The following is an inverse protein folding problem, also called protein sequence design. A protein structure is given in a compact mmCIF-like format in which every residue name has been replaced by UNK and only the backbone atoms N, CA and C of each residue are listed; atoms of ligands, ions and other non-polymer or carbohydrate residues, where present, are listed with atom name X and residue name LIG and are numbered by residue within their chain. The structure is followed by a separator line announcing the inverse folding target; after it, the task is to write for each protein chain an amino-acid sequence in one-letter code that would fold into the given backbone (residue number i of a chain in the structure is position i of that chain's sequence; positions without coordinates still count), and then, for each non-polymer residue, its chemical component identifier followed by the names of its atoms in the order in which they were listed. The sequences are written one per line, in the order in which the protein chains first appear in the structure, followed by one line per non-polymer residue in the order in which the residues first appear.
data_IF_625376660954
#
_entry.id   IF_625376660954
#
_cell.length_a   1.000
_cell.length_b   1.000
_cell.length_c   1.000
_cell.angle_alpha   90.00
_cell.angle_beta   90.00
_cell.angle_gamma   90.00
#
_symmetry.space_group_name_H-M   'P 1'
#
loop_
_entity.id
_entity.type
_entity.pdbx_description
1 polymer ?
#
# COMPACT_ATOMS: atom_id res chain seq x y z
N UNK A 1 -17.33 -18.54 -10.26
CA UNK A 1 -16.24 -18.31 -8.98
C UNK A 1 -15.71 -17.55 -9.33
N UNK A 2 -15.25 -16.06 -9.10
CA UNK A 2 -14.54 -14.91 -9.20
C UNK A 2 -12.97 -15.65 -8.82
N UNK A 3 -11.97 -15.77 -10.12
CA UNK A 3 -10.78 -16.32 -9.31
C UNK A 3 -9.93 -15.16 -8.55
N UNK A 4 -9.79 -15.44 -7.56
CA UNK A 4 -8.79 -14.67 -6.64
C UNK A 4 -7.35 -14.28 -7.61
N UNK A 5 -7.17 -13.48 -7.68
CA UNK A 5 -5.84 -12.75 -9.09
C UNK A 5 -4.45 -12.25 -7.78
N UNK A 6 -3.51 -12.84 -8.59
CA UNK A 6 -2.26 -12.51 -7.47
C UNK A 6 -2.61 -12.78 -5.69
N UNK A 7 -1.84 -12.42 -5.43
CA UNK A 7 -2.09 -12.86 -3.81
C UNK A 7 -1.65 -14.29 -3.29
N UNK A 8 -0.50 -14.58 -4.03
CA UNK A 8 -0.37 -16.53 -3.96
C UNK A 8 0.01 -16.33 -2.43
N UNK A 9 0.86 -15.55 -1.85
CA UNK A 9 1.39 -15.95 -0.57
C UNK A 9 0.36 -15.47 0.36
N UNK A 10 -0.07 -14.65 0.31
CA UNK A 10 -1.60 -14.49 1.33
C UNK A 10 -2.37 -15.75 1.25
N UNK A 11 -3.02 -16.06 0.26
CA UNK A 11 -3.71 -17.30 0.06
C UNK A 11 -3.06 -18.52 0.69
N UNK A 12 -1.99 -19.13 0.47
CA UNK A 12 -0.84 -19.86 0.92
C UNK A 12 -0.83 -19.93 2.64
N UNK A 13 -0.98 -18.27 2.98
CA UNK A 13 -0.78 -18.07 4.40
C UNK A 13 -2.28 -18.80 5.17
N UNK A 14 -3.17 -18.77 4.81
CA UNK A 14 -4.58 -18.63 4.73
C UNK A 14 -4.79 -19.87 4.48
N UNK A 15 -4.33 -21.14 3.65
CA UNK A 15 -4.44 -22.02 3.31
C UNK A 15 -4.03 -23.32 4.63
N UNK A 16 -2.76 -22.48 4.87
CA UNK A 16 -1.78 -23.24 5.49
C UNK A 16 -3.03 -22.76 7.27
N UNK A 17 -2.84 -21.57 7.57
CA UNK A 17 -4.09 -21.60 8.86
C UNK A 17 -5.35 -22.57 8.97
N UNK A 18 -5.45 -22.73 8.09
CA UNK A 18 -6.96 -23.46 8.21
C UNK A 18 -6.38 -25.02 8.22
N UNK A 19 -5.72 -25.79 7.71
CA UNK A 19 -4.62 -27.11 7.58
C UNK A 19 -4.33 -27.24 9.01
N UNK A 20 -3.50 -25.87 10.08
CA UNK A 20 -2.79 -26.36 11.23
C UNK A 20 -3.92 -26.81 12.12
N UNK A 21 -3.37 -27.95 13.04
CA UNK A 21 -3.90 -28.91 13.82
C UNK A 21 -4.35 -28.03 15.15
N UNK A 22 -4.29 -27.12 15.28
CA UNK A 22 -4.15 -25.83 16.21
C UNK A 22 -5.14 -24.48 15.97
N UNK A 23 -5.94 -24.18 16.81
CA UNK A 23 -6.60 -22.67 17.05
C UNK A 23 -5.59 -21.58 16.69
N UNK A 24 -5.85 -21.00 15.35
CA UNK A 24 -4.93 -19.72 15.49
C UNK A 24 -5.68 -18.32 14.96
N UNK A 25 -5.18 -17.66 15.32
CA UNK A 25 -5.66 -16.02 15.13
C UNK A 25 -5.24 -15.51 14.49
N UNK A 26 -5.65 -15.06 13.13
CA UNK A 26 -5.45 -14.36 11.63
C UNK A 26 -5.74 -12.78 12.15
N UNK A 27 -4.66 -12.02 11.58
CA UNK A 27 -5.27 -10.88 10.94
C UNK A 27 -5.16 -10.08 9.61
N UNK A 28 -5.93 -9.58 9.03
CA UNK A 28 -5.60 -9.32 7.46
C UNK A 28 -5.91 -7.90 7.56
N UNK A 29 -4.65 -7.04 7.44
CA UNK A 29 -4.90 -5.52 7.20
C UNK A 29 -3.84 -5.05 6.21
N UNK A 30 -4.49 -3.45 6.52
CA UNK A 30 -4.04 -2.68 4.92
C UNK A 30 -5.13 -1.80 4.54
N UNK A 31 -4.48 -0.77 3.60
CA UNK A 31 -5.74 0.27 3.16
C UNK A 31 -6.99 0.17 2.47
N UNK A 32 -7.92 0.89 2.90
CA UNK A 32 -9.61 0.68 1.92
C UNK A 32 -8.64 0.36 0.42
N UNK A 33 -9.84 -0.72 0.33
CA UNK A 33 -10.01 -1.34 -1.31
C UNK A 33 -8.89 -2.03 -2.25
N UNK A 34 -7.99 -2.50 -1.07
CA UNK A 34 -6.85 -3.42 -1.45
C UNK A 34 -7.49 -5.14 -1.54
N UNK A 35 -8.85 -5.26 -1.30
CA UNK A 35 -9.58 -6.24 -1.15
C UNK A 35 -9.46 -7.53 -0.34
N UNK A 36 -9.27 -6.95 0.84
CA UNK A 36 -8.67 -7.47 2.52
C UNK A 36 -10.19 -8.75 2.39
N UNK A 37 -11.44 -8.10 2.67
CA UNK A 37 -12.43 -8.86 2.49
C UNK A 37 -13.28 -9.61 1.47
N UNK A 38 -12.55 -9.19 0.23
CA UNK A 38 -12.96 -10.76 -1.05
C UNK A 38 -11.89 -11.92 -1.14
N UNK A 39 -10.60 -11.05 -0.11
CA UNK A 39 -9.44 -12.42 -0.12
C UNK A 39 -10.14 -13.51 0.84
N UNK A 40 -10.29 -12.92 1.77
CA UNK A 40 -10.78 -13.79 2.88
C UNK A 40 -11.91 -14.82 2.50
N UNK A 41 -13.13 -14.12 1.93
CA UNK A 41 -14.40 -14.72 1.16
C UNK A 41 -14.01 -15.66 0.63
N UNK A 42 -13.31 -15.01 -0.18
CA UNK A 42 -12.88 -16.44 -1.74
C UNK A 42 -12.33 -17.83 -1.36
N UNK A 43 -11.45 -17.13 -0.44
CA UNK A 43 -9.95 -18.13 0.49
C UNK A 43 -11.19 -19.02 1.41
N UNK A 44 -12.53 -18.88 1.69
CA UNK A 44 -13.04 -19.70 2.44
C UNK A 44 -14.64 -19.85 2.21
N UNK A 45 -14.88 -19.46 0.96
CA UNK A 45 -16.32 -18.97 0.72
C UNK A 45 -17.46 -19.79 1.16
N UNK A 46 -17.68 -21.71 1.23
CA UNK A 46 -18.08 -22.08 1.96
C UNK A 46 -17.84 -22.69 3.02
N UNK A 47 -16.82 -22.24 3.60
CA UNK A 47 -16.03 -22.68 5.35
C UNK A 47 -16.14 -22.22 6.21
N UNK A 48 -16.68 -20.73 5.97
CA UNK A 48 -17.20 -19.90 6.85
C UNK A 48 -18.76 -20.99 8.34
N UNK A 49 -17.95 -20.58 9.28
CA UNK A 49 -18.80 -21.15 10.55
C UNK A 49 -19.42 -19.99 11.02
N UNK A 50 -19.16 -18.67 11.35
CA UNK A 50 -19.17 -17.40 11.04
C UNK A 50 -18.66 -16.62 10.41
N UNK A 51 -19.65 -15.30 10.07
CA UNK A 51 -19.20 -14.00 9.59
C UNK A 51 -20.15 -12.66 10.09
N UNK A 52 -19.59 -12.23 10.69
CA UNK A 52 -19.84 -10.58 10.82
C UNK A 52 -18.66 -9.65 10.72
N UNK A 53 -20.29 -7.92 10.32
CA UNK A 53 -19.34 -7.27 10.05
C UNK A 53 -19.13 -5.96 10.47
N UNK A 54 -18.18 -5.39 10.92
CA UNK A 54 -18.49 -3.84 11.46
C UNK A 54 -19.42 -2.81 10.50
N UNK A 55 -20.22 -2.00 11.05
CA UNK A 55 -20.56 -0.75 10.57
C UNK A 55 -20.23 0.46 10.52
N UNK A 56 -19.96 1.62 10.01
CA UNK A 56 -19.22 2.59 10.14
C UNK A 56 -19.78 3.58 10.69
N UNK A 57 -19.33 3.85 11.54
CA UNK A 57 -19.61 5.17 12.59
C UNK A 57 -20.94 5.10 13.91
N UNK A 58 -21.22 3.77 13.72
CA UNK A 58 -22.59 3.32 14.74
C UNK A 58 -22.29 3.21 16.11
N UNK A 59 -23.12 3.85 17.01
CA UNK A 59 -22.49 3.15 18.44
C UNK A 59 -22.70 1.69 18.51
N UNK A 60 -22.31 1.20 19.74
CA UNK A 60 -22.72 -0.18 20.63
C UNK A 60 -23.61 -0.93 19.83
N UNK A 61 -24.79 -0.46 20.83
CA UNK A 61 -26.15 -0.82 20.33
C UNK A 61 -26.54 -1.49 18.85
N UNK A 62 -26.06 -0.25 17.98
CA UNK A 62 -26.27 -0.53 16.48
C UNK A 62 -25.44 -2.04 15.81
N UNK A 63 -24.40 -1.92 16.62
CA UNK A 63 -23.06 -2.67 16.21
C UNK A 63 -23.44 -4.39 16.74
N UNK A 64 -23.98 -4.08 18.21
CA UNK A 64 -24.56 -5.49 18.67
C UNK A 64 -25.51 -5.84 18.51
N UNK A 65 -26.71 -5.22 17.58
CA UNK A 65 -27.86 -5.13 16.94
C UNK A 65 -27.43 -6.26 15.26
N UNK A 66 -26.77 -5.43 14.66
CA UNK A 66 -25.68 -6.24 13.13
C UNK A 66 -25.19 -7.77 13.90
N UNK A 67 -24.67 -7.60 14.35
CA UNK A 67 -23.94 -8.88 15.21
C UNK A 67 -24.82 -9.84 15.75
N UNK A 68 -25.86 -9.48 16.47
CA UNK A 68 -26.91 -10.64 16.09
C UNK A 68 -27.86 -10.91 14.82
N UNK A 69 -27.87 -10.12 14.00
CA UNK A 69 -28.35 -10.51 13.12
C UNK A 69 -27.67 -11.46 12.11
N UNK A 70 -26.38 -11.13 12.35
CA UNK A 70 -25.12 -12.20 11.78
C UNK A 70 -25.91 -13.60 12.93
N UNK A 71 -25.57 -13.74 14.01
CA UNK A 71 -26.00 -14.82 14.70
C UNK A 71 -26.89 -15.39 14.22
N UNK A 72 -28.10 -14.96 14.19
CA UNK A 72 -29.47 -15.51 13.65
C UNK A 72 -29.02 -16.10 12.29
N UNK A 73 -28.01 -15.85 11.30
CA UNK A 73 -27.82 -16.66 10.56
C UNK A 73 -27.34 -17.87 10.51
N UNK A 74 -26.64 -18.12 11.82
CA UNK A 74 -25.80 -19.26 11.66
C UNK A 74 -26.57 -20.22 12.51
N UNK A 75 -27.41 -19.80 13.70
CA UNK A 75 -28.13 -20.60 14.47
C UNK A 75 -29.16 -21.47 13.79
N UNK A 76 -29.69 -22.69 14.60
CA UNK A 76 -30.53 -23.17 14.18
C UNK A 76 -31.73 -23.00 15.19
N UNK A 77 -31.58 -22.91 16.80
CA UNK A 77 -32.38 -22.35 17.66
C UNK A 77 -32.73 -20.53 17.89
N UNK A 78 -34.00 -20.74 18.03
CA UNK A 78 -34.00 -18.53 18.31
C UNK A 78 -32.95 -18.01 19.49
N UNK A 79 -32.53 -16.90 19.39
CA UNK A 79 -31.16 -16.28 20.00
C UNK A 79 -32.33 -14.73 20.45
N UNK A 80 -31.90 -14.73 22.16
CA UNK A 80 -31.99 -13.14 22.64
C UNK A 80 -31.40 -12.07 22.09
N UNK A 81 -31.51 -11.01 21.91
CA UNK A 81 -30.70 -9.99 21.81
C UNK A 81 -29.71 -9.65 22.53
N UNK A 82 -28.73 -10.09 22.47
CA UNK A 82 -27.45 -9.75 23.59
C UNK A 82 -26.96 -8.43 24.01
N UNK A 83 -27.38 -7.99 24.92
CA UNK A 83 -27.05 -6.95 25.91
C UNK A 83 -25.45 -5.61 26.28
N UNK A 84 -24.78 -6.63 25.46
CA UNK A 84 -23.48 -7.00 25.93
C UNK A 84 -22.27 -7.29 24.74
N UNK A 85 -21.36 -7.07 24.49
CA UNK A 85 -20.29 -8.30 23.50
C UNK A 85 -19.87 -9.38 23.88
N UNK A 86 -19.85 -9.21 25.46
CA UNK A 86 -19.58 -10.95 26.26
C UNK A 86 -21.04 -11.49 25.87
N UNK A 87 -22.11 -11.43 26.08
CA UNK A 87 -22.86 -12.21 25.83
C UNK A 87 -23.37 -12.89 24.18
N UNK A 88 -22.92 -11.53 23.15
CA UNK A 88 -22.66 -11.72 21.86
C UNK A 88 -21.67 -13.36 21.60
N UNK A 89 -20.66 -13.10 22.50
CA UNK A 89 -19.68 -13.85 22.37
C UNK A 89 -19.91 -15.17 23.01
N UNK A 90 -20.61 -15.49 23.92
CA UNK A 90 -21.19 -16.21 24.19
C UNK A 90 -22.54 -17.18 23.87
N UNK A 91 -22.75 -16.61 22.85
CA UNK A 91 -24.08 -16.56 21.73
C UNK A 91 -23.25 -17.69 20.52
N UNK A 92 -22.14 -17.08 20.13
CA UNK A 92 -21.69 -17.30 19.05
C UNK A 92 -20.90 -18.88 19.43
N UNK A 93 -19.87 -18.78 20.70
CA UNK A 93 -19.62 -20.16 21.20
C UNK A 93 -20.29 -21.43 21.12
N UNK A 94 -21.58 -20.90 21.51
CA UNK A 94 -22.75 -21.92 21.47
C UNK A 94 -23.11 -22.23 19.90
N UNK A 95 -23.29 -21.41 19.00
CA UNK A 95 -23.31 -21.67 17.91
C UNK A 95 -21.81 -22.74 16.73
N UNK A 96 -21.12 -22.17 17.73
CA UNK A 96 -19.84 -22.74 16.79
C UNK A 96 -19.83 -24.31 17.42
N UNK A 97 -19.80 -24.53 18.67
CA UNK A 97 -20.35 -25.91 19.15
C UNK A 97 -20.86 -26.71 18.72
N UNK A 98 -21.77 -26.36 18.09
CA UNK A 98 -23.00 -27.14 17.45
C UNK A 98 -22.71 -27.40 16.08
N UNK A 99 -21.51 -26.73 15.20
CA UNK A 99 -21.08 -26.79 14.40
C UNK A 99 -20.45 -28.40 14.31
N UNK A 100 -20.61 -29.01 12.84
CA UNK A 100 -20.31 -30.09 12.60
C UNK A 100 -18.97 -29.85 11.38
N UNK A 101 -18.37 -28.53 11.25
CA UNK A 101 -17.45 -28.30 10.74
C UNK A 101 -15.78 -28.67 11.41
N UNK A 102 -14.93 -29.30 10.67
CA UNK A 102 -13.69 -29.55 11.74
C UNK A 102 -12.70 -28.37 12.07
N UNK A 103 -12.53 -27.43 10.97
CA UNK A 103 -12.35 -26.34 11.47
C UNK A 103 -13.34 -25.40 11.00
N UNK A 104 -13.69 -24.82 11.98
CA UNK A 104 -14.49 -23.63 12.25
C UNK A 104 -13.61 -21.90 12.09
N UNK A 105 -13.95 -21.90 10.58
CA UNK A 105 -13.72 -20.24 10.13
C UNK A 105 -14.57 -19.46 10.88
N UNK A 106 -13.74 -18.15 11.86
CA UNK A 106 -14.61 -17.25 12.23
C UNK A 106 -14.55 -15.81 11.76
N UNK A 107 -15.39 -15.53 10.95
CA UNK A 107 -14.20 -14.14 10.23
C UNK A 107 -15.54 -12.80 10.44
N UNK A 108 -14.20 -11.43 11.23
CA UNK A 108 -14.76 -11.27 11.75
C UNK A 108 -14.29 -9.83 11.14
N UNK A 109 -15.03 -8.96 10.05
CA UNK A 109 -14.18 -7.61 8.83
C UNK A 109 -14.82 -6.60 10.02
N UNK A 110 -13.69 -5.52 9.35
CA UNK A 110 -14.21 -4.30 10.13
C UNK A 110 -14.02 -4.46 11.24
N UNK A 111 -12.89 -4.81 12.16
CA UNK A 111 -13.17 -4.89 13.89
C UNK A 111 -12.83 -3.30 14.74
N UNK A 112 -12.75 -2.37 13.52
CA UNK A 112 -12.11 -1.17 14.08
C UNK A 112 -13.70 -0.27 14.43
N UNK A 113 -14.43 -0.86 13.58
CA UNK A 113 -15.77 -0.29 13.10
C UNK A 113 -16.87 -0.94 14.67
N UNK A 114 -16.07 -2.21 15.22
CA UNK A 114 -17.22 -2.99 16.15
C UNK A 114 -16.73 -2.39 17.06
N UNK A 115 -15.19 -2.14 17.34
CA UNK A 115 -14.71 -1.89 18.75
C UNK A 115 -15.68 -0.15 19.38
N UNK A 116 -15.84 0.63 18.42
CA UNK A 116 -16.44 1.75 18.89
C UNK A 116 -15.44 2.74 20.35
N UNK A 117 -16.13 3.36 21.14
CA UNK A 117 -15.09 4.72 21.59
C UNK A 117 -14.71 3.58 22.64
N UNK A 118 -15.95 2.59 23.45
CA UNK A 118 -15.92 2.14 24.71
C UNK A 118 -15.07 0.76 24.86
N UNK A 119 -14.46 0.82 23.90
CA UNK A 119 -13.30 -0.50 23.83
C UNK A 119 -14.43 -1.96 24.34
N UNK A 120 -15.09 -1.98 24.43
CA UNK A 120 -16.12 -3.22 25.10
C UNK A 120 -16.07 -4.38 23.83
N UNK A 121 -15.71 -3.95 22.73
CA UNK A 121 -15.65 -5.06 21.69
C UNK A 121 -14.63 -6.10 22.29
N UNK A 122 -13.34 -5.39 22.04
CA UNK A 122 -11.69 -5.75 22.33
C UNK A 122 -11.56 -6.76 23.67
N UNK A 123 -11.96 -6.31 24.41
CA UNK A 123 -12.68 -6.73 26.03
C UNK A 123 -12.99 -8.44 25.89
N UNK A 124 -14.38 -8.40 24.76
CA UNK A 124 -15.13 -9.61 24.86
C UNK A 124 -14.86 -10.29 23.71
N UNK A 125 -13.51 -9.78 22.77
CA UNK A 125 -12.96 -10.17 21.69
C UNK A 125 -11.74 -11.19 22.13
N UNK A 126 -11.08 -10.38 23.54
CA UNK A 126 -9.84 -11.07 23.82
C UNK A 126 -10.27 -12.03 24.93
N UNK A 127 -11.54 -12.06 25.92
CA UNK A 127 -12.38 -13.10 26.77
C UNK A 127 -12.51 -13.93 25.56
N UNK A 128 -12.89 -14.17 24.68
CA UNK A 128 -13.41 -15.17 23.85
C UNK A 128 -12.21 -16.13 23.58
N UNK A 129 -11.06 -15.25 22.86
CA UNK A 129 -10.15 -16.10 22.61
C UNK A 129 -9.32 -16.54 23.44
N UNK A 130 -9.11 -16.13 24.63
CA UNK A 130 -7.73 -16.45 25.94
C UNK A 130 -8.61 -17.49 26.77
N UNK A 131 -9.94 -17.32 26.70
CA UNK A 131 -10.83 -18.44 27.89
C UNK A 131 -10.72 -19.66 26.95
N UNK A 132 -11.38 -19.42 25.55
CA UNK A 132 -12.16 -20.50 24.69
C UNK A 132 -11.59 -20.80 23.75
N UNK A 133 -11.21 -20.23 22.69
CA UNK A 133 -10.85 -20.58 21.47
C UNK A 133 -9.56 -21.24 21.13
N UNK A 134 -8.68 -20.96 22.06
CA UNK A 134 -6.94 -20.55 21.95
C UNK A 134 -7.00 -21.82 22.73
N UNK A 135 -7.45 -22.39 23.44
CA UNK A 135 -7.92 -24.22 23.83
C UNK A 135 -7.95 -25.19 23.10
N UNK A 136 -8.86 -25.11 21.81
CA UNK A 136 -9.64 -25.59 21.31
C UNK A 136 -8.24 -26.01 19.80
N UNK A 137 -8.68 -27.34 18.67
CA UNK A 137 -7.78 -26.98 17.80
C UNK A 137 -8.65 -26.72 16.53
N UNK A 138 -9.62 -26.77 16.82
CA UNK A 138 -10.36 -26.18 15.44
C UNK A 138 -11.14 -25.17 14.98
N UNK A 139 -10.57 -24.10 15.84
CA UNK A 139 -11.35 -22.73 15.43
C UNK A 139 -9.92 -21.86 14.54
N UNK A 140 -10.37 -21.26 13.35
CA UNK A 140 -9.52 -20.24 13.02
C UNK A 140 -10.37 -18.75 12.93
N UNK A 141 -9.94 -17.91 13.68
CA UNK A 141 -10.33 -16.75 13.98
C UNK A 141 -9.43 -15.42 12.68
N UNK A 142 -10.35 -14.56 11.50
CA UNK A 142 -9.94 -14.13 11.07
C UNK A 142 -10.56 -12.85 10.87
N UNK A 143 -9.65 -11.82 11.14
CA UNK A 143 -9.96 -10.70 11.54
C UNK A 143 -9.42 -9.49 10.74
N UNK A 144 -10.43 -8.46 9.94
CA UNK A 144 -9.77 -7.82 9.15
C UNK A 144 -9.93 -6.36 9.83
N UNK A 145 -9.34 -5.33 9.22
CA UNK A 145 -9.29 -3.49 9.50
C UNK A 145 -8.56 -3.08 8.11
N UNK A 146 -9.62 -1.96 7.80
CA UNK A 146 -8.91 -0.81 7.17
C UNK A 146 -8.19 0.11 7.59
N UNK A 147 -8.41 0.09 8.93
CA UNK A 147 -7.87 0.72 10.14
C UNK A 147 -6.70 0.34 10.38
N UNK A 148 -5.32 0.32 9.66
CA UNK A 148 -4.16 -0.17 9.80
C UNK A 148 -3.41 -0.06 11.08
N UNK A 149 -3.24 1.64 11.64
CA UNK A 149 -2.64 1.85 12.54
C UNK A 149 -3.49 1.84 14.02
N UNK A 150 -5.09 1.57 14.17
CA UNK A 150 -5.52 1.16 15.03
C UNK A 150 -5.25 -0.75 15.23
N UNK A 151 -5.52 -1.35 14.26
CA UNK A 151 -4.77 -2.78 14.47
C UNK A 151 -3.35 -2.83 15.10
N UNK A 152 -2.42 -2.05 14.50
CA UNK A 152 -1.26 -2.17 14.97
C UNK A 152 -1.09 -1.76 15.82
N UNK A 153 -1.71 -0.90 16.81
CA UNK A 153 -1.68 -0.06 18.22
C UNK A 153 -2.43 -1.11 18.90
N UNK A 154 -3.78 -0.95 18.80
CA UNK A 154 -4.61 -1.91 19.49
C UNK A 154 -4.71 -3.42 19.73
N UNK A 155 -4.23 -4.17 18.68
CA UNK A 155 -4.05 -5.60 18.35
C UNK A 155 -2.85 -6.17 18.76
N UNK A 156 -1.66 -5.54 17.97
CA UNK A 156 -0.23 -6.07 17.93
C UNK A 156 0.43 -5.75 19.47
N UNK A 157 0.50 -4.18 19.22
CA UNK A 157 1.35 -3.14 20.55
C UNK A 157 0.56 -3.12 21.81
N UNK A 158 -0.89 -3.24 21.67
CA UNK A 158 -1.47 -3.14 22.82
C UNK A 158 -1.05 -4.11 24.19
N UNK A 159 -0.58 -3.71 25.27
CA UNK A 159 -0.42 -4.33 26.53
C UNK A 159 -1.10 -5.58 27.26
N UNK A 160 -2.52 -5.50 26.67
CA UNK A 160 -3.84 -6.00 27.00
C UNK A 160 -3.67 -7.57 26.51
N UNK A 161 -4.36 -8.18 26.94
CA UNK A 161 -4.58 -10.23 26.94
C UNK A 161 -4.55 -10.44 25.29
N UNK A 162 -4.47 -9.60 24.21
CA UNK A 162 -4.39 -10.50 22.76
C UNK A 162 -2.71 -9.86 22.39
N UNK A 163 -1.87 -9.33 22.74
CA UNK A 163 -0.56 -9.22 22.69
C UNK A 163 0.00 -10.76 22.67
N UNK A 164 0.46 -10.72 21.93
CA UNK A 164 1.06 -12.01 21.08
C UNK A 164 0.55 -13.06 21.09
N UNK A 165 -0.87 -13.17 20.66
CA UNK A 165 -2.17 -13.91 20.42
C UNK A 165 -2.17 -14.27 19.07
N UNK A 166 -1.75 -12.77 18.23
CA UNK A 166 -1.98 -12.93 16.50
C UNK A 166 -0.87 -13.69 16.18
N UNK A 167 -1.22 -15.39 15.73
CA UNK A 167 -0.60 -16.25 15.04
C UNK A 167 0.11 -15.20 13.53
N UNK A 168 -0.29 -15.07 12.81
CA UNK A 168 -0.31 -14.75 11.37
C UNK A 168 -0.93 -13.11 11.28
N UNK A 169 0.40 -12.38 10.85
CA UNK A 169 -0.51 -10.69 10.32
C UNK A 169 0.20 -11.50 9.10
N UNK A 170 -0.99 -10.54 7.80
CA UNK A 170 -1.22 -10.50 6.58
C UNK A 170 -1.51 -9.33 6.37
N UNK A 171 -0.25 -8.22 5.91
CA UNK A 171 -0.67 -6.69 5.30
C UNK A 171 -0.91 -7.29 3.92
N UNK A 172 -1.63 -6.42 3.74
CA UNK A 172 -2.07 -6.39 2.16
C UNK A 172 -1.99 -4.85 1.58
N UNK A 173 -0.92 -5.17 0.86
CA UNK A 173 -0.64 -3.93 0.28
C UNK A 173 -1.17 -3.85 -1.31
N UNK A 174 -1.52 -2.75 -2.21
CA UNK A 174 -1.58 -2.99 -4.05
C UNK A 174 -1.11 -3.82 -4.32
N UNK A 175 -1.56 -4.13 -5.71
CA UNK A 175 -0.87 -4.96 -6.42
C UNK A 175 0.44 -4.49 -7.40
N UNK A 176 1.36 -5.34 -7.23
CA UNK A 176 2.25 -5.53 -8.17
C UNK A 176 2.03 -5.18 -9.13
N UNK A 177 2.85 -4.75 -10.18
CA UNK A 177 2.49 -4.30 -11.62
C UNK A 177 2.52 -6.23 -12.44
N UNK A 178 3.11 -7.10 -11.75
CA UNK A 178 2.99 -8.23 -12.26
C UNK A 178 1.65 -8.53 -11.43
N UNK A 179 0.84 -8.33 -10.48
CA UNK A 179 -0.53 -8.69 -10.04
C UNK A 179 -1.13 -7.90 -10.68
N UNK A 180 -1.21 -6.91 -11.38
CA UNK A 180 -2.21 -5.97 -12.37
C UNK A 180 -1.79 -6.61 -13.48
N UNK A 181 -0.83 -6.98 -14.39
CA UNK A 181 -0.86 -7.97 -15.37
C UNK A 181 -1.80 -8.99 -15.27
N UNK A 182 -1.76 -10.19 -14.13
CA UNK A 182 -2.55 -11.05 -13.80
C UNK A 182 -3.89 -10.47 -14.16
N UNK A 183 -4.18 -9.48 -13.20
CA UNK A 183 -5.68 -8.51 -13.04
C UNK A 183 -6.07 -8.50 -14.42
N UNK A 184 -5.16 -7.51 -15.70
CA UNK A 184 -5.74 -7.48 -16.74
C UNK A 184 -5.97 -8.32 -17.49
N UNK A 185 -5.23 -9.27 -17.86
CA UNK A 185 -5.27 -10.64 -18.54
C UNK A 185 -7.02 -11.46 -17.94
N UNK A 186 -6.90 -11.52 -16.97
CA UNK A 186 -8.43 -12.39 -16.58
C UNK A 186 -9.13 -11.35 -16.47
N UNK A 187 -9.31 -9.98 -16.49
CA UNK A 187 -10.49 -9.04 -16.93
C UNK A 187 -10.35 -8.80 -18.65
N UNK A 188 -9.62 -9.36 -19.17
CA UNK A 188 -9.45 -9.15 -20.76
C UNK A 188 -9.44 -7.26 -21.13
N UNK A 189 -8.73 -7.31 -20.48
CA UNK A 189 -8.32 -5.72 -20.52
C UNK A 189 -6.97 -6.29 -21.41
N UNK A 190 -6.59 -5.73 -22.69
CA UNK A 190 -5.84 -5.57 -23.30
C UNK A 190 -5.21 -4.53 -23.33
N UNK A 191 -3.33 -4.60 -22.39
CA UNK A 191 -2.60 -3.51 -22.17
C UNK A 191 -1.14 -4.16 -22.61
N UNK A 192 -0.76 -3.24 -23.15
CA UNK A 192 0.89 -3.53 -23.35
C UNK A 192 1.71 -3.06 -22.10
N UNK A 193 2.87 -3.38 -20.81
CA UNK A 193 3.73 -2.97 -20.48
C UNK A 193 3.53 -1.67 -20.21
N UNK A 194 3.77 -0.75 -21.21
CA UNK A 194 3.68 0.23 -21.23
C UNK A 194 2.50 1.38 -20.68
N UNK A 195 1.32 0.50 -20.63
CA UNK A 195 0.24 1.43 -20.61
C UNK A 195 -0.18 0.84 -19.21
N UNK A 196 0.43 -0.44 -19.04
CA UNK A 196 -0.39 -1.14 -17.49
C UNK A 196 1.06 -0.59 -16.74
N UNK A 197 2.11 0.06 -16.72
CA UNK A 197 2.95 1.07 -15.96
C UNK A 197 2.01 2.26 -15.52
N UNK A 198 1.78 2.70 -16.75
CA UNK A 198 1.18 4.26 -16.74
C UNK A 198 -0.22 3.84 -16.13
N UNK A 199 -0.45 2.95 -16.03
CA UNK A 199 -2.14 2.43 -15.08
C UNK A 199 -1.64 2.37 -13.86
N UNK A 200 -0.84 2.09 -13.70
CA UNK A 200 -0.03 2.07 -12.10
C UNK A 200 0.20 3.25 -12.01
N UNK A 201 0.81 3.98 -12.55
CA UNK A 201 1.35 5.64 -12.34
C UNK A 201 -0.25 6.26 -12.06
N UNK A 202 -1.49 6.25 -12.34
CA UNK A 202 -2.85 6.97 -12.08
C UNK A 202 -3.40 6.14 -10.94
N UNK A 203 -3.40 4.97 -10.98
CA UNK A 203 -4.40 3.66 -10.19
C UNK A 203 -3.68 3.26 -8.63
N UNK A 204 -2.24 2.84 -9.15
CA UNK A 204 -1.15 2.58 -7.41
C UNK A 204 -1.61 1.18 -7.27
N UNK A 205 -2.19 0.10 -8.56
CA UNK A 205 -2.46 -1.22 -8.62
C UNK A 205 -3.61 -1.72 -7.52
N UNK A 206 -3.96 -0.75 -6.70
CA UNK A 206 -5.60 -0.44 -6.30
C UNK A 206 -6.10 -1.56 -6.73
N UNK A 207 -6.52 -3.09 -6.31
CA UNK A 207 -7.77 -3.67 -7.15
C UNK A 207 -9.28 -3.19 -7.35
N UNK A 208 -9.75 -2.49 -6.76
CA UNK A 208 -10.79 -1.58 -6.41
C UNK A 208 -11.12 -0.67 -8.06
N UNK A 209 -9.87 0.07 -7.73
CA UNK A 209 -9.87 1.01 -9.21
C UNK A 209 -9.60 0.66 -10.46
N UNK A 210 -8.36 -0.38 -10.52
CA UNK A 210 -8.90 -1.48 -11.74
C UNK A 210 -10.01 -1.96 -12.35
N UNK A 211 -10.69 -2.54 -11.13
CA UNK A 211 -11.87 -3.12 -11.11
C UNK A 211 -12.81 -2.43 -12.02
N UNK A 212 -12.59 -0.87 -11.80
CA UNK A 212 -13.84 0.03 -12.74
C UNK A 212 -13.32 0.20 -14.76
N UNK A 213 -12.08 -0.24 -14.63
CA UNK A 213 -11.73 -0.60 -15.63
C UNK A 213 -12.31 -1.02 -17.23
N UNK A 214 -12.84 -0.29 -18.00
CA UNK A 214 -13.25 -1.39 -19.02
C UNK A 214 -12.99 -1.93 -20.08
N UNK A 215 -12.82 -3.00 -20.80
CA UNK A 215 -12.27 -3.52 -21.70
C UNK A 215 -12.38 -3.48 -23.09
N UNK A 216 -13.37 -2.47 -23.54
CA UNK A 216 -13.84 -1.96 -24.61
C UNK A 216 -13.11 -0.68 -25.02
N UNK A 217 -12.35 -0.26 -24.05
CA UNK A 217 -12.18 1.58 -24.15
C UNK A 217 -10.23 1.58 -23.87
N UNK A 218 -9.99 2.44 -24.52
CA UNK A 218 -8.35 2.37 -24.09
C UNK A 218 -8.06 3.00 -22.69
N UNK A 219 -6.91 2.94 -22.33
CA UNK A 219 -6.58 3.51 -21.16
C UNK A 219 -6.90 5.29 -20.78
N UNK A 220 -6.49 5.54 -22.01
CA UNK A 220 -6.60 6.91 -22.14
C UNK A 220 -8.29 7.68 -22.05
N UNK A 221 -8.96 6.96 -22.26
CA UNK A 221 -10.59 6.91 -22.48
C UNK A 221 -11.13 6.73 -20.71
N UNK A 222 -10.68 5.32 -20.45
CA UNK A 222 -11.08 4.90 -19.01
C UNK A 222 -10.62 5.98 -18.39
N UNK A 223 -9.12 6.70 -18.32
CA UNK A 223 -8.57 7.61 -17.41
C UNK A 223 -9.68 9.17 -16.95
N UNK A 224 -10.05 9.17 -18.56
CA UNK A 224 -10.75 10.73 -19.08
C UNK A 224 -12.43 10.38 -17.80
N UNK A 225 -13.06 9.14 -17.79
CA UNK A 225 -14.29 9.17 -17.81
C UNK A 225 -13.93 8.71 -16.20
N UNK A 226 -13.19 8.22 -15.82
CA UNK A 226 -12.89 7.69 -14.36
C UNK A 226 -12.69 8.94 -13.21
N UNK A 227 -12.02 10.24 -14.08
CA UNK A 227 -11.11 10.88 -13.43
C UNK A 227 -11.56 12.04 -13.65
N UNK A 228 -11.77 12.58 -14.81
CA UNK A 228 -11.99 13.98 -15.59
C UNK A 228 -13.57 13.97 -16.12
N UNK A 229 -14.73 12.79 -16.52
CA UNK A 229 -15.77 13.37 -16.03
C UNK A 229 -16.30 13.77 -14.60
N UNK A 230 -17.54 14.95 -14.65
CA UNK A 230 -17.97 15.20 -13.46
C UNK A 230 -18.80 13.87 -12.66
N UNK A 231 -19.23 13.20 -13.40
CA UNK A 231 -19.67 11.93 -12.42
C UNK A 231 -18.84 11.02 -12.63
N UNK A 232 -17.43 10.93 -12.95
CA UNK A 232 -16.47 10.06 -12.67
C UNK A 232 -16.53 9.27 -11.35
N UNK A 233 -16.44 8.09 -11.36
CA UNK A 233 -16.64 7.23 -9.79
C UNK A 233 -15.39 7.10 -9.14
N UNK A 234 -13.88 8.24 -9.56
CA UNK A 234 -13.03 8.41 -8.92
C UNK A 234 -12.77 10.13 -8.98
N UNK A 235 -13.37 10.57 -9.48
CA UNK A 235 -13.62 12.57 -9.78
C UNK A 235 -13.70 12.21 -8.17
N UNK A 236 -14.19 11.99 -7.53
CA UNK A 236 -14.98 13.00 -6.03
C UNK A 236 -14.18 12.21 -5.21
N UNK A 237 -12.87 10.78 -5.21
CA UNK A 237 -12.52 9.92 -4.39
C UNK A 237 -11.67 10.04 -3.44
N UNK A 238 -10.82 11.11 -3.61
CA UNK A 238 -10.12 11.82 -2.66
C UNK A 238 -10.61 12.48 -1.77
N UNK A 239 -11.57 12.82 -1.58
CA UNK A 239 -12.27 13.82 -0.13
C UNK A 239 -12.97 12.18 0.96
N UNK A 240 -13.32 11.23 -0.15
CA UNK A 240 -13.95 10.42 0.78
C UNK A 240 -12.71 9.52 1.17
N UNK A 241 -11.55 8.84 0.76
CA UNK A 241 -10.93 7.94 1.09
C UNK A 241 -10.08 8.36 2.76
N UNK A 242 -9.70 9.42 2.81
CA UNK A 242 -9.24 10.02 3.90
C UNK A 242 -10.26 10.05 5.22
N UNK A 243 -11.34 10.71 4.81
CA UNK A 243 -12.50 11.00 6.02
C UNK A 243 -12.83 8.78 6.15
N UNK A 244 -12.56 8.18 5.55
CA UNK A 244 -13.89 6.73 5.13
C UNK A 244 -11.77 5.77 6.42
N UNK A 245 -10.65 6.52 5.87
CA UNK A 245 -9.54 5.72 6.66
C UNK A 245 -9.58 6.15 8.06
N UNK A 246 -9.69 7.83 8.33
CA UNK A 246 -8.91 8.21 9.41
C UNK A 246 -10.24 8.86 10.35
N UNK A 247 -10.38 8.74 11.51
CA UNK A 247 -11.80 9.10 12.12
C UNK A 247 -11.47 10.75 12.48
N UNK A 248 -10.16 11.55 12.22
CA UNK A 248 -9.71 12.91 11.59
C UNK A 248 -9.07 13.30 11.22
N UNK A 249 -9.86 13.62 9.44
CA UNK A 249 -8.70 13.68 8.73
C UNK A 249 -8.01 14.56 8.22
N UNK A 250 -8.42 15.58 9.30
CA UNK A 250 -8.24 17.08 8.58
C UNK A 250 -6.81 17.05 8.51
N UNK A 251 -5.95 16.67 9.42
CA UNK A 251 -4.27 16.84 9.70
C UNK A 251 -3.45 15.64 8.67
N UNK A 252 -4.60 15.35 8.54
CA UNK A 252 -3.75 13.96 7.65
C UNK A 252 -3.77 14.35 5.97
N UNK A 253 -5.19 15.49 5.96
CA UNK A 253 -5.04 16.00 4.60
C UNK A 253 -3.97 17.40 4.49
N UNK A 254 -3.81 17.51 5.89
CA UNK A 254 -3.06 18.72 5.23
C UNK A 254 -1.62 18.64 5.07
N UNK A 255 -1.12 17.44 5.59
CA UNK A 255 0.48 17.06 5.62
C UNK A 255 0.27 16.42 4.35
N UNK A 256 -0.14 15.64 3.87
CA UNK A 256 -0.87 15.05 2.27
C UNK A 256 -0.37 15.84 1.27
N UNK A 257 -1.25 17.23 1.39
CA UNK A 257 -1.34 18.63 1.03
C UNK A 257 0.07 19.26 0.62
N UNK A 258 0.56 18.87 1.57
CA UNK A 258 2.18 19.90 2.25
C UNK A 258 3.02 19.33 1.21
N UNK A 259 2.96 17.81 1.35
CA UNK A 259 3.87 16.84 0.48
C UNK A 259 3.59 16.41 -1.07
N UNK A 260 2.28 16.95 -1.08
CA UNK A 260 2.48 17.25 -2.58
C UNK A 260 3.11 17.98 -3.64
N UNK A 261 3.04 18.87 -2.89
CA UNK A 261 4.21 20.51 -3.28
C UNK A 261 5.48 19.71 -3.54
N UNK A 262 6.28 19.00 -2.94
CA UNK A 262 7.46 18.88 -2.66
C UNK A 262 7.77 17.18 -3.78
N UNK A 263 8.57 16.86 -4.63
CA UNK A 263 8.51 15.55 -4.76
C UNK A 263 9.70 14.95 -4.39
N UNK A 264 10.61 15.51 -3.62
CA UNK A 264 11.39 14.65 -2.90
C UNK A 264 11.43 14.45 -1.39
N UNK A 265 9.86 14.67 -0.96
CA UNK A 265 10.10 14.56 0.36
C UNK A 265 10.34 15.81 1.08
N UNK A 266 9.56 16.08 2.57
CA UNK A 266 10.01 16.46 3.89
C UNK A 266 10.54 16.24 4.70
N UNK A 267 11.09 16.83 5.37
CA UNK A 267 11.59 16.49 6.54
C UNK A 267 10.21 16.60 8.01
N UNK A 268 10.06 15.91 9.03
CA UNK A 268 9.02 16.56 10.02
C UNK A 268 8.95 17.93 10.26
N UNK A 269 10.18 18.18 10.39
CA UNK A 269 10.39 19.60 10.49
C UNK A 269 9.63 20.51 9.28
N UNK A 270 9.77 20.31 8.04
CA UNK A 270 9.11 21.26 7.08
C UNK A 270 7.98 20.70 6.70
N UNK A 271 7.08 19.99 7.38
CA UNK A 271 6.00 19.49 7.39
C UNK A 271 5.00 20.04 8.53
N UNK A 272 6.07 20.35 9.61
CA UNK A 272 5.17 21.13 10.64
C UNK A 272 5.33 22.90 10.62
N UNK A 273 6.30 23.28 9.50
CA UNK A 273 6.37 24.53 8.92
C UNK A 273 5.45 24.63 7.77
N UNK A 274 5.30 23.62 7.25
CA UNK A 274 4.15 23.94 5.87
C UNK A 274 2.87 24.14 6.44
N UNK A 275 2.41 23.33 7.61
CA UNK A 275 1.08 22.55 7.99
C UNK A 275 0.33 23.50 8.77
N UNK A 276 1.52 24.44 9.70
CA UNK A 276 1.21 25.39 10.78
C UNK A 276 0.88 24.18 12.09
N UNK A 277 0.97 22.78 11.87
CA UNK A 277 0.92 21.90 12.88
C UNK A 277 1.53 21.78 14.43
N UNK A 278 1.13 22.06 15.55
CA UNK A 278 1.85 21.93 16.57
C UNK A 278 2.97 20.74 16.73
N UNK A 279 3.96 21.01 17.13
CA UNK A 279 5.36 20.31 17.35
C UNK A 279 5.26 19.19 18.75
N UNK A 280 4.22 18.31 18.55
CA UNK A 280 3.63 17.22 19.10
C UNK A 280 3.57 15.70 18.77
N UNK A 281 3.28 15.14 19.78
CA UNK A 281 3.22 13.74 19.67
C UNK A 281 2.35 13.27 18.39
N UNK A 282 0.86 14.19 18.97
CA UNK A 282 -0.32 14.08 17.69
C UNK A 282 0.25 14.46 16.02
N UNK A 283 1.14 15.22 15.92
CA UNK A 283 1.83 15.12 14.34
C UNK A 283 2.59 13.72 13.67
N UNK A 284 3.54 12.83 14.77
CA UNK A 284 4.26 11.73 14.95
C UNK A 284 3.55 10.74 14.70
N UNK A 285 1.86 10.77 15.39
CA UNK A 285 1.32 9.99 15.03
C UNK A 285 0.29 9.51 13.37
N UNK A 286 -0.11 11.27 13.20
CA UNK A 286 -0.62 11.63 11.53
C UNK A 286 0.35 10.82 11.12
N UNK A 287 1.71 10.90 10.91
CA UNK A 287 3.05 10.55 9.81
C UNK A 287 2.84 9.09 9.99
N UNK A 288 2.55 8.17 11.42
CA UNK A 288 3.02 7.21 11.41
C UNK A 288 1.77 6.10 11.14
N UNK A 289 0.25 7.08 10.73
CA UNK A 289 -0.70 6.64 10.27
C UNK A 289 -1.10 6.45 8.54
N UNK A 290 -0.68 7.96 8.28
CA UNK A 290 -0.29 7.92 6.72
C UNK A 290 0.78 7.00 6.25
N UNK A 291 1.88 6.32 6.95
CA UNK A 291 2.69 5.56 6.66
C UNK A 291 2.16 3.74 6.45
N UNK A 292 1.49 3.67 7.54
CA UNK A 292 1.34 2.10 8.31
C UNK A 292 0.39 2.03 7.24
N UNK A 293 -0.52 2.90 6.02
CA UNK A 293 -1.97 2.88 5.68
C UNK A 293 -0.94 2.66 4.12
N UNK A 294 0.19 2.92 3.43
CA UNK A 294 0.69 3.04 2.65
C UNK A 294 0.80 4.34 1.67
N UNK A 295 0.17 5.31 2.73
CA UNK A 295 0.27 6.68 1.87
C UNK A 295 1.78 7.17 1.55
N UNK A 296 2.05 7.42 2.54
CA UNK A 296 3.68 7.93 2.36
C UNK A 296 4.62 6.64 2.47
N UNK A 297 5.42 6.89 2.69
CA UNK A 297 6.91 6.53 3.01
C UNK A 297 7.87 7.12 3.82
N UNK A 298 8.22 6.38 5.04
CA UNK A 298 9.44 6.98 5.81
C UNK A 298 11.04 6.54 4.53
N UNK A 299 11.86 7.01 4.74
CA UNK A 299 13.44 6.66 4.11
C UNK A 299 14.55 7.92 4.79
N UNK A 300 15.54 7.84 4.89
CA UNK A 300 16.85 8.27 5.29
C UNK A 300 17.61 7.77 4.53
N UNK A 301 18.19 9.40 3.74
CA UNK A 301 19.24 9.12 2.86
C UNK A 301 20.56 8.93 3.02
N UNK A 302 21.42 8.10 2.43
CA UNK A 302 22.36 7.28 2.20
C UNK A 302 23.26 8.11 3.43
N UNK A 303 24.12 7.38 4.31
CA UNK A 303 25.03 7.99 5.37
C UNK A 303 24.33 9.27 6.07
N UNK A 304 23.27 9.53 6.31
CA UNK A 304 22.30 10.38 7.13
C UNK A 304 22.13 9.37 8.52
N UNK A 305 21.68 9.72 9.82
CA UNK A 305 20.89 9.62 10.73
C UNK A 305 20.09 9.43 10.73
N UNK A 306 18.93 9.08 11.82
CA UNK A 306 17.48 8.97 12.00
C UNK A 306 16.65 9.87 12.08
N UNK A 307 17.26 10.50 12.87
CA UNK A 307 16.85 12.41 12.98
C UNK A 307 16.44 13.01 11.87
N UNK A 308 17.33 12.76 10.65
CA UNK A 308 17.08 13.99 9.25
C UNK A 308 16.37 12.56 8.51
N UNK A 309 15.42 11.75 9.04
CA UNK A 309 14.37 11.39 8.17
C UNK A 309 13.38 11.76 7.39
N UNK A 310 13.06 11.83 6.14
CA UNK A 310 12.46 12.20 5.37
C UNK A 310 11.37 11.20 4.89
N UNK A 311 10.15 11.94 4.70
CA UNK A 311 8.58 11.87 4.42
C UNK A 311 8.17 11.74 3.06
N UNK A 312 7.96 11.01 2.10
CA UNK A 312 7.68 11.48 0.88
C UNK A 312 6.07 10.92 0.52
N UNK A 313 5.07 11.36 -0.39
CA UNK A 313 3.67 10.81 -0.59
C UNK A 313 3.72 9.93 -1.74
N UNK A 314 3.67 9.20 -2.03
CA UNK A 314 3.65 7.50 -2.40
C UNK A 314 2.73 7.07 -3.24
N UNK A 315 1.48 7.18 -2.72
CA UNK A 315 -0.15 6.92 -3.42
C UNK A 315 -0.08 7.37 -4.40
N UNK A 316 -0.25 6.63 -5.96
CA UNK A 316 0.09 6.97 -7.37
C UNK A 316 -1.71 7.75 -7.26
N UNK A 317 -2.73 7.45 -7.16
CA UNK A 317 -4.03 8.06 -7.18
C UNK A 317 -4.21 9.61 -6.59
N UNK A 318 -3.48 10.00 -5.42
CA UNK A 318 -3.16 11.17 -4.62
C UNK A 318 -2.51 11.87 -5.50
N UNK A 319 -1.05 11.10 -6.01
CA UNK A 319 -0.53 11.98 -6.32
C UNK A 319 -0.80 12.81 -7.86
N UNK A 320 -1.65 11.61 -8.61
CA UNK A 320 -2.43 12.28 -9.59
C UNK A 320 -3.51 13.05 -9.50
N UNK A 321 -4.57 13.25 -8.32
CA UNK A 321 -5.13 14.28 -7.86
C UNK A 321 -4.95 15.56 -8.16
N UNK A 322 -3.60 15.65 -7.03
CA UNK A 322 -2.69 16.98 -6.81
C UNK A 322 -2.65 17.15 -8.08
N UNK A 323 -1.79 17.11 -9.34
CA UNK A 323 -1.36 17.37 -10.37
C UNK A 323 -2.37 17.53 -10.78
N UNK A 324 -3.63 16.88 -11.50
CA UNK A 324 -4.39 16.89 -12.72
C UNK A 324 -5.91 17.48 -12.08
N UNK A 325 -6.67 17.15 -11.26
CA UNK A 325 -7.79 17.37 -10.95
C UNK A 325 -8.01 18.08 -9.40
N UNK A 326 -7.10 18.64 -8.58
CA UNK A 326 -7.01 19.63 -7.47
C UNK A 326 -7.73 20.74 -7.63
N UNK A 327 -7.48 21.70 -8.48
CA UNK A 327 -7.53 22.75 -9.16
C UNK A 327 -9.36 23.28 -9.28
N UNK A 328 -10.36 22.09 -9.71
CA UNK A 328 -11.48 22.06 -9.98
C UNK A 328 -11.69 23.21 -11.34
N UNK A 329 -10.63 23.37 -12.12
CA UNK A 329 -10.68 24.52 -13.39
C UNK A 329 -10.95 23.56 -14.22
N UNK A 330 -10.66 22.52 -14.66
CA UNK A 330 -10.33 21.76 -15.97
C UNK A 330 -11.68 20.82 -16.45
N UNK A 331 -12.68 21.61 -17.09
CA UNK A 331 -13.98 21.29 -17.93
C UNK A 331 -13.23 20.49 -19.10
N UNK A 332 -12.42 20.40 -19.45
CA UNK A 332 -12.32 19.20 -20.11
C UNK A 332 -12.50 17.99 -19.83
N UNK A 333 -13.44 17.27 -20.38
CA UNK A 333 -14.15 15.61 -19.76
C UNK A 333 -12.74 14.87 -20.70
N UNK A 334 -12.55 15.36 -21.60
CA UNK A 334 -11.21 14.29 -22.59
C UNK A 334 -9.73 14.79 -22.43
N UNK A 335 -9.48 15.29 -20.91
CA UNK A 335 -8.29 16.00 -20.85
C UNK A 335 -7.10 15.31 -21.29
N UNK A 336 -7.27 13.94 -20.52
CA UNK A 336 -5.85 12.64 -20.83
C UNK A 336 -5.71 12.17 -22.40
N UNK A 337 -6.74 12.30 -22.74
CA UNK A 337 -7.03 11.51 -24.71
C UNK A 337 -6.11 13.32 -25.44
N UNK A 338 -6.65 14.42 -24.90
CA UNK A 338 -6.14 15.85 -25.53
C UNK A 338 -4.84 16.03 -25.23
N UNK A 339 -4.57 15.68 -24.14
CA UNK A 339 -3.31 15.96 -23.25
C UNK A 339 -1.33 15.14 -24.24
N UNK A 340 -1.81 13.91 -24.50
CA UNK A 340 -1.25 12.41 -24.48
C UNK A 340 0.25 13.39 -25.25
N UNK A 341 1.24 12.94 -24.55
CA UNK A 341 2.43 13.27 -25.52
C UNK A 341 2.83 15.12 -25.23
N UNK A 342 2.11 15.66 -24.32
CA UNK A 342 2.31 16.38 -23.61
C UNK A 342 4.07 17.32 -22.85
N UNK A 343 4.13 18.42 -22.71
CA UNK A 343 5.57 18.15 -21.90
C UNK A 343 4.82 18.01 -20.18
N UNK A 344 4.02 18.38 -20.34
CA UNK A 344 3.05 18.81 -18.56
C UNK A 344 2.81 16.75 -18.39
N UNK A 345 2.25 16.25 -19.08
CA UNK A 345 2.34 14.91 -19.12
C UNK A 345 3.39 14.21 -18.37
N UNK A 346 4.44 14.04 -19.48
CA UNK A 346 5.64 13.81 -19.85
C UNK A 346 6.53 14.11 -18.55
N UNK A 347 6.02 15.09 -18.41
CA UNK A 347 6.97 15.38 -17.02
C UNK A 347 6.63 15.36 -15.71
N UNK A 348 5.18 15.09 -15.66
CA UNK A 348 4.56 14.26 -14.66
C UNK A 348 5.19 12.65 -14.16
N UNK A 349 4.81 11.73 -15.90
CA UNK A 349 5.54 10.84 -15.44
C UNK A 349 6.95 10.51 -15.30
N UNK A 350 7.22 11.02 -15.36
CA UNK A 350 8.77 11.13 -15.04
C UNK A 350 8.95 10.94 -13.40
N UNK A 351 8.29 11.62 -12.87
CA UNK A 351 8.42 11.62 -11.42
C UNK A 351 7.26 10.57 -10.90
N UNK A 352 6.50 10.37 -11.66
CA UNK A 352 5.53 8.80 -11.26
C UNK A 352 5.98 7.52 -11.63
N UNK A 353 6.61 7.32 -12.51
CA UNK A 353 7.42 6.18 -12.62
C UNK A 353 8.97 5.99 -11.57
N UNK A 354 9.38 7.26 -11.04
CA UNK A 354 10.40 6.73 -10.04
C UNK A 354 9.32 6.38 -9.10
N UNK A 355 8.29 6.69 -8.49
CA UNK A 355 7.26 6.12 -7.47
C UNK A 355 7.17 4.60 -7.90
N UNK A 356 6.71 4.44 -9.19
CA UNK A 356 7.00 2.97 -9.45
C UNK A 356 7.94 2.55 -9.60
N UNK A 357 9.07 2.79 -9.90
CA UNK A 357 10.71 2.09 -9.05
C UNK A 357 10.31 2.24 -8.38
N UNK A 358 10.13 2.67 -7.05
CA UNK A 358 10.49 2.86 -6.28
C UNK A 358 9.61 1.52 -4.91
N UNK A 359 8.39 1.76 -4.92
CA UNK A 359 7.48 0.46 -5.28
C UNK A 359 7.69 -0.72 -5.16
N UNK A 360 8.58 -1.01 -6.13
CA UNK A 360 8.88 -2.27 -6.83
C UNK A 360 10.54 -2.40 -6.60
N UNK A 361 11.73 -2.49 -5.68
CA UNK A 361 12.63 -2.34 -5.12
C UNK A 361 13.00 -3.98 -4.99
N UNK A 362 12.31 -4.37 -4.54
CA UNK A 362 12.48 -5.52 -4.94
C UNK A 362 12.20 -6.88 -6.26
N UNK A 363 11.67 -6.00 -7.27
CA UNK A 363 11.95 -6.94 -8.70
C UNK A 363 13.10 -6.26 -9.10
N UNK A 364 13.43 -4.89 -8.83
CA UNK A 364 14.61 -4.15 -9.54
C UNK A 364 16.19 -5.08 -8.71
N UNK A 365 15.80 -5.72 -7.05
CA UNK A 365 17.20 -6.39 -6.64
C UNK A 365 16.95 -7.86 -7.39
N UNK A 366 15.79 -8.11 -7.50
CA UNK A 366 16.28 -9.65 -8.43
C UNK A 366 16.59 -9.57 -9.90
N UNK A 367 16.11 -8.64 -10.36
CA UNK A 367 16.67 -8.37 -12.08
C UNK A 367 18.06 -8.17 -11.81
N UNK A 368 19.06 -7.59 -11.08
CA UNK A 368 20.06 -7.43 -10.35
C UNK A 368 20.97 -8.65 -10.01
N UNK A 369 20.62 -9.55 -9.47
CA UNK A 369 20.32 -11.23 -9.02
C UNK A 369 21.37 -10.40 -7.76
N UNK A 370 20.92 -9.66 -7.15
CA UNK A 370 21.07 -9.56 -5.73
C UNK A 370 20.10 -9.73 -4.57
N UNK A 371 18.87 -10.21 -4.65
CA UNK A 371 18.06 -10.65 -3.61
C UNK A 371 18.32 -11.02 -2.79
N UNK A 372 19.13 -12.23 -2.79
CA UNK A 372 19.89 -13.34 -1.89
C UNK A 372 21.24 -12.44 -0.68
N UNK A 373 20.82 -11.25 -0.60
CA UNK A 373 22.19 -10.80 0.18
C UNK A 373 21.32 -9.75 0.99
N UNK A 374 22.04 -9.14 1.80
CA UNK A 374 21.71 -7.94 2.54
C UNK A 374 22.24 -6.74 1.81
N UNK A 375 20.56 -5.91 1.23
CA UNK A 375 21.15 -4.80 0.91
C UNK A 375 20.51 -3.77 1.49
N UNK A 376 20.71 -2.34 2.05
CA UNK A 376 20.62 -1.73 1.96
C UNK A 376 19.50 -0.33 1.37
N UNK A 377 18.38 0.00 1.45
CA UNK A 377 17.68 0.95 0.34
C UNK A 377 17.42 2.38 1.19
N UNK A 378 18.42 3.35 -0.07
CA UNK A 378 17.83 4.96 0.09
C UNK A 378 17.73 5.60 -1.07
N UNK A 379 17.75 6.40 -0.78
CA UNK A 379 17.88 7.64 -1.30
C UNK A 379 19.17 9.16 -1.27
N UNK A 380 19.58 9.56 -2.00
CA UNK A 380 20.80 10.40 -1.53
C UNK A 380 20.65 12.03 -1.75
N UNK A 381 20.94 12.85 -1.54
CA UNK A 381 21.25 14.58 -1.75
C UNK A 381 21.65 15.02 -1.34
N UNK A 382 23.08 15.52 -1.75
CA UNK A 382 24.54 16.28 -1.68
C UNK A 382 23.85 17.30 -0.38
N UNK A 383 24.81 17.59 0.51
CA UNK A 383 24.43 18.61 1.67
C UNK A 383 25.45 20.06 0.73
N UNK A 384 26.07 20.06 -0.07
CA UNK A 384 26.45 20.83 -0.31
C UNK A 384 26.06 22.34 -1.37
N UNK A 385 26.25 23.46 -0.80
CA UNK A 385 25.02 24.52 -1.45
C UNK A 385 25.29 25.00 -2.58
N UNK A 386 26.72 24.90 -3.19
CA UNK A 386 27.28 25.23 -4.39
C UNK A 386 26.99 24.14 -5.50
N UNK A 387 26.77 22.86 -5.65
CA UNK A 387 26.67 21.42 -6.05
C UNK A 387 25.29 20.70 -5.59
N UNK A 388 24.21 21.13 -6.26
CA UNK A 388 23.14 20.13 -6.02
C UNK A 388 23.20 18.48 -6.62
N UNK A 389 23.48 17.66 -5.56
CA UNK A 389 23.43 16.54 -6.69
C UNK A 389 22.11 15.71 -6.13
N UNK A 390 21.64 14.36 -6.64
CA UNK A 390 20.49 13.78 -6.65
C UNK A 390 20.89 12.19 -6.61
N UNK A 391 20.07 11.03 -6.12
CA UNK A 391 20.09 9.54 -6.81
C UNK A 391 18.98 9.22 -6.25
N UNK A 392 18.07 8.91 -7.19
CA UNK A 392 16.97 8.49 -7.18
C UNK A 392 16.66 7.30 -6.03
N UNK A 393 17.65 6.26 -6.79
CA UNK A 393 17.61 5.34 -5.58
C UNK A 393 19.30 4.83 -5.04
N UNK A 394 19.63 4.28 -4.02
CA UNK A 394 20.72 3.64 -3.85
C UNK A 394 20.99 2.05 -3.17
N UNK A 395 21.88 1.35 -3.54
CA UNK A 395 21.17 -0.01 -3.08
C UNK A 395 22.75 -0.26 -2.19
N UNK A 396 22.92 -0.21 -1.50
CA UNK A 396 24.19 -0.44 -0.41
C UNK A 396 24.50 -1.81 -0.24
N UNK A 397 25.23 -2.33 -0.71
CA UNK A 397 25.22 -3.79 -0.58
C UNK A 397 26.31 -4.53 0.62
N UNK A 398 26.21 -5.66 0.88
CA UNK A 398 26.98 -6.15 1.92
C UNK A 398 28.10 -7.04 1.08
N UNK A 399 28.39 -6.96 -0.19
CA UNK A 399 29.90 -7.88 -0.88
C UNK A 399 30.59 -6.41 -1.37
N UNK A 400 30.15 -4.75 -0.37
CA UNK A 400 31.42 -3.78 -0.77
C UNK A 400 30.96 -3.07 -2.18
N UNK A 401 29.76 -3.11 -3.11
CA UNK A 401 29.52 -2.26 -3.58
C UNK A 401 28.04 -1.26 -3.23
N UNK A 402 28.35 -0.17 -4.15
CA UNK A 402 27.23 0.65 -4.18
C UNK A 402 26.56 0.62 -5.37
N UNK A 403 25.47 0.68 -5.47
CA UNK A 403 24.62 0.78 -6.90
C UNK A 403 24.13 2.02 -7.16
N UNK A 404 24.31 2.87 -7.69
CA UNK A 404 23.75 4.28 -7.81
C UNK A 404 22.76 4.52 -8.98
N UNK A 405 21.47 4.18 -8.74
CA UNK A 405 20.31 4.20 -9.68
C UNK A 405 19.97 5.19 -9.83
N UNK A 406 20.48 5.89 -11.28
CA UNK A 406 19.05 6.85 -11.98
C UNK A 406 17.94 6.39 -12.39
N UNK A 407 16.53 6.83 -12.13
CA UNK A 407 15.67 6.25 -12.60
C UNK A 407 15.00 7.90 -13.76
N UNK A 408 14.46 7.24 -15.59
CA UNK A 408 14.29 7.76 -16.38
C UNK A 408 12.81 6.88 -16.90
N UNK A 409 12.17 7.99 -17.24
CA UNK A 409 11.06 7.72 -17.93
C UNK A 409 11.00 8.12 -19.00
N UNK A 410 10.56 7.68 -20.76
CA UNK A 410 11.17 8.05 -21.81
C UNK A 410 9.90 7.24 -22.92
N UNK A 411 9.28 7.60 -23.57
CA UNK A 411 8.10 6.91 -24.73
C UNK A 411 9.46 6.12 -26.02
N UNK A 412 10.77 5.91 -25.84
CA UNK A 412 11.57 5.66 -27.13
C UNK A 412 12.94 5.33 -25.58
N UNK A 413 13.69 4.20 -26.28
CA UNK A 413 15.27 4.13 -25.67
C UNK A 413 15.78 5.46 -25.48
N UNK A 414 16.28 5.30 -23.79
CA UNK A 414 16.73 6.73 -23.16
C UNK A 414 18.36 7.07 -24.16
N UNK A 415 18.34 8.01 -24.81
CA UNK A 415 19.75 8.26 -25.01
C UNK A 415 20.85 9.12 -24.19
N UNK A 416 21.41 8.71 -23.74
CA UNK A 416 22.89 9.50 -22.67
C UNK A 416 23.94 10.54 -24.02
N UNK A 417 23.30 11.59 -23.56
CA UNK A 417 24.53 12.69 -24.02
C UNK A 417 25.55 12.77 -23.85
N UNK A 418 26.81 13.47 -23.88
CA UNK A 418 28.04 14.02 -23.48
C UNK A 418 27.67 14.77 -22.42
N UNK A 419 26.80 15.77 -22.22
CA UNK A 419 26.42 16.86 -21.33
C UNK A 419 25.89 15.99 -19.36
N UNK A 420 24.85 14.70 -20.08
CA UNK A 420 24.52 14.01 -19.35
C UNK A 420 25.17 13.29 -18.72
N UNK A 421 25.91 12.27 -19.46
CA UNK A 421 27.38 11.64 -19.03
C UNK A 421 28.35 12.35 -17.94
N UNK A 422 28.55 13.18 -18.03
CA UNK A 422 29.34 14.33 -17.23
C UNK A 422 28.39 14.60 -15.88
N UNK A 423 27.51 14.45 -16.29
CA UNK A 423 26.49 14.99 -14.95
C UNK A 423 26.54 13.60 -14.04
N UNK A 424 26.18 12.23 -14.68
CA UNK A 424 26.36 11.29 -13.79
C UNK A 424 27.95 11.11 -13.18
N UNK A 425 28.71 11.50 -13.45
CA UNK A 425 30.09 11.04 -13.35
C UNK A 425 30.25 11.90 -12.31
N UNK A 426 29.88 13.44 -12.14
CA UNK A 426 29.92 14.67 -11.18
C UNK A 426 29.21 14.13 -9.80
N UNK A 427 27.65 12.86 -10.39
CA UNK A 427 27.19 12.75 -9.17
C UNK A 427 27.95 11.82 -8.45
N UNK A 428 27.98 10.54 -9.15
CA UNK A 428 29.24 9.71 -8.10
C UNK A 428 29.96 10.59 -7.52
N UNK A 429 31.02 11.41 -8.45
CA UNK A 429 32.14 12.25 -7.43
C UNK A 429 31.86 13.20 -6.29
N UNK A 430 30.53 13.30 -6.38
CA UNK A 430 30.06 14.09 -5.05
C UNK A 430 29.39 13.11 -4.09
N UNK A 431 28.85 12.04 -4.58
CA UNK A 431 28.67 11.07 -3.78
C UNK A 431 29.61 10.65 -3.08
N UNK A 432 30.36 10.09 -3.71
CA UNK A 432 32.05 9.79 -2.86
C UNK A 432 32.60 10.34 -1.97
N UNK A 433 32.65 11.98 -2.42
CA UNK A 433 33.46 13.01 -1.42
C UNK A 433 32.62 12.96 -0.55
N UNK A 434 31.27 13.25 -0.25
CA UNK A 434 30.41 13.22 0.58
C UNK A 434 30.25 12.55 1.78
N UNK A 435 29.75 11.13 1.44
CA UNK A 435 29.78 10.25 1.75
C UNK A 435 30.96 8.98 2.45
N UNK A 436 31.98 9.58 1.80
CA UNK A 436 33.12 8.74 2.18
C UNK A 436 33.49 7.52 1.98
N UNK A 437 32.55 6.81 1.19
CA UNK A 437 32.23 5.27 1.26
C UNK A 437 33.52 4.85 0.60
N UNK A 438 34.00 3.31 1.02
CA UNK A 438 35.04 2.55 0.52
C UNK A 438 34.84 1.83 -0.43
N UNK A 439 33.57 1.51 -0.66
CA UNK A 439 32.43 0.49 -1.61
C UNK A 439 32.71 1.05 -3.19
N UNK A 440 32.76 0.44 -3.67
CA UNK A 440 32.92 0.52 -5.14
C UNK A 440 31.47 0.96 -5.48
N UNK A 441 31.59 2.06 -6.31
CA UNK A 441 30.08 2.60 -7.19
C UNK A 441 30.09 2.19 -8.38
N UNK A 442 28.90 1.58 -8.41
CA UNK A 442 28.58 1.52 -9.83
C UNK A 442 27.51 1.95 -10.02
N UNK A 443 27.46 2.74 -11.43
CA UNK A 443 25.93 3.04 -12.10
C UNK A 443 25.03 2.06 -12.87
N UNK A 444 23.94 2.28 -12.42
CA UNK A 444 22.75 1.45 -12.87
C UNK A 444 21.58 2.70 -13.26
N UNK A 445 21.00 2.45 -14.50
CA UNK A 445 20.06 3.36 -15.29
C UNK A 445 18.88 2.08 -15.54
N UNK A 446 17.95 2.45 -15.37
CA UNK A 446 16.30 1.91 -14.97
C UNK A 446 15.49 3.18 -16.07
N UNK A 447 15.18 2.63 -17.21
CA UNK A 447 14.21 3.34 -18.11
C UNK A 447 13.13 2.75 -18.41
N UNK A 448 12.25 3.15 -19.12
CA UNK A 448 10.88 2.78 -19.87
C UNK A 448 11.47 1.51 -20.83
N UNK A 449 12.16 1.93 -22.25
CA UNK A 449 12.84 1.49 -23.10
C UNK A 449 14.28 0.59 -23.01
N UNK A 450 15.03 0.98 -21.74
CA UNK A 450 16.25 0.55 -22.20
C UNK A 450 16.95 1.83 -22.82
N UNK A 451 18.42 2.00 -23.06
CA UNK A 451 19.50 3.18 -23.50
C UNK A 451 19.83 2.72 -25.13
N UNK A 452 19.64 3.84 -25.49
CA UNK A 452 20.24 4.37 -27.15
C UNK A 452 21.83 3.61 -26.92
N UNK A 453 22.14 2.65 -27.82
CA UNK A 453 23.94 2.63 -27.61
C UNK A 453 24.68 3.55 -28.38
N UNK A 454 25.51 4.02 -27.94
CA UNK A 454 26.21 4.86 -28.10
C UNK A 454 27.49 5.03 -27.11
N UNK A 455 28.77 5.96 -27.26
CA UNK A 455 30.09 6.13 -27.01
C UNK A 455 29.90 6.62 -25.33
N UNK A 456 28.76 7.19 -24.66
CA UNK A 456 28.38 7.20 -23.42
C UNK A 456 27.78 6.58 -22.80
N UNK A 457 26.97 5.41 -23.51
CA UNK A 457 26.25 4.97 -22.74
C UNK A 457 27.14 3.77 -21.91
N UNK A 458 28.35 3.34 -22.06
CA UNK A 458 29.16 2.81 -21.43
C UNK A 458 29.45 3.12 -20.07
N UNK A 459 29.60 4.29 -19.71
CA UNK A 459 29.21 4.46 -18.18
C UNK A 459 28.60 4.09 -17.55
N UNK A 460 27.48 3.55 -17.91
CA UNK A 460 26.50 2.84 -16.96
C UNK A 460 26.81 0.55 -17.27
N UNK A 461 27.03 0.35 -15.38
CA UNK A 461 26.94 -0.71 -15.35
C UNK A 461 26.27 -2.19 -15.38
N UNK A 462 25.01 -1.39 -15.06
CA UNK A 462 23.40 -2.31 -15.10
C UNK A 462 22.61 -1.77 -15.66
N UNK A 463 22.08 -1.93 -17.12
CA UNK A 463 20.54 -1.53 -17.38
C UNK A 463 19.83 -2.43 -17.25
N UNK A 464 18.57 -1.70 -16.79
CA UNK A 464 17.61 -2.34 -16.56
C UNK A 464 16.18 -1.67 -17.17
N UNK A 465 14.85 -2.23 -17.44
CA UNK A 465 13.69 -1.61 -18.01
C UNK A 465 12.63 -1.69 -17.24
N UNK A 466 11.49 -1.24 -18.15
CA UNK A 466 9.88 -1.53 -17.07
C UNK A 466 9.91 -3.07 -17.35
N UNK A 467 10.19 -3.86 -17.85
CA UNK A 467 9.53 -5.18 -18.17
C UNK A 467 10.05 -6.32 -17.00
N UNK A 468 11.88 -5.19 -16.18
CA UNK A 468 11.83 -5.97 -15.15
C UNK A 468 11.58 -5.78 -13.59
N UNK A 469 10.72 -5.02 -13.65
CA UNK A 469 9.39 -4.78 -13.18
C UNK A 469 8.37 -5.30 -12.37
N UNK A 470 8.20 -6.26 -13.55
CA UNK A 470 7.06 -7.45 -13.58
C UNK A 470 7.48 -8.72 -13.28
N UNK A 471 8.45 -8.66 -12.41
CA UNK A 471 9.04 -10.26 -12.02
C UNK A 471 8.75 -10.72 -10.84
#
# INVERSE_FOLDING_TARGET
MTKIIGRKRELQQLEEAYKAEESLFVVVYGRRRVGKTFLVREAFDDKLAFYATGVNQENKDVQLMYFYHALCKYSDAPLALPKSWLEAFDALIKILEASKEQKKVVFLDELSWMNGVDGSFLTALEWFWNSWASARTDILLVCCSSATSWIINKVFNNHGGLYGRVNRRIHLHPFTLRECEEFYENRKIAMNHYDQVMSYMVFGGVPYYLSMLESTKSLAQNIDELLFHPDGQLHREYENLYQAMFRNADNHLLIVKAMAAKNKGLTRNEILEATGLPNAGSATRVLDELEQSDFIRRYTSFGQKKRDEMYQLTDAYTLFYFHFLQDGKNNDKQFWQHHLGTPKINSWAGYAFEQVCLAHVEQIKMAMGISGMAVSTSGWFSKGKEQKAQIDLVLDRADHIVNLCEIKFSTRPYTIDKQYAETLQNRQWIFEQETKTRKSCQQVMLTTYGLAKNQYSSIIQRELTMEDLFH
#
